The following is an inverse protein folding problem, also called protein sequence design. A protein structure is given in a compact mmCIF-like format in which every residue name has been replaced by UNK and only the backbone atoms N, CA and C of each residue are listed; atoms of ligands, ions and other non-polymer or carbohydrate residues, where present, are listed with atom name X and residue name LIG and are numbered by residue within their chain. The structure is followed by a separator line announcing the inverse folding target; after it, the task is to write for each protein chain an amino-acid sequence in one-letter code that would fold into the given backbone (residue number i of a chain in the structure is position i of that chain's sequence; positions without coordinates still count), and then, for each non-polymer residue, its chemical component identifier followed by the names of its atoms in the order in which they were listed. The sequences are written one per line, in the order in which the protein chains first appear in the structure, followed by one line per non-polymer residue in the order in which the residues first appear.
data_IF_035811467012
#
_entry.id   IF_035811467012
#
_cell.length_a   1.000
_cell.length_b   1.000
_cell.length_c   1.000
_cell.angle_alpha   90.00
_cell.angle_beta   90.00
_cell.angle_gamma   90.00
#
_symmetry.space_group_name_H-M   'P 1'
#
loop_
_entity.id
_entity.type
_entity.pdbx_description
1 polymer ?
#
# COMPACT_ATOMS: atom_id res chain seq x y z
N UNK A 1 3.77 14.09 -23.64
CA UNK A 1 2.43 13.20 -23.78
C UNK A 1 2.12 12.19 -22.43
N UNK A 2 1.21 12.95 -21.32
CA UNK A 2 1.38 11.53 -20.43
C UNK A 2 0.93 10.73 -19.93
N UNK A 3 1.70 9.47 -19.72
CA UNK A 3 1.21 8.15 -20.10
C UNK A 3 0.09 7.36 -19.03
N UNK A 4 -0.82 7.56 -19.33
CA UNK A 4 -2.33 7.12 -18.44
C UNK A 4 -2.21 5.78 -18.81
N UNK A 5 -3.43 4.96 -17.88
CA UNK A 5 -3.50 3.09 -17.98
C UNK A 5 -4.29 3.19 -19.54
N UNK A 6 -5.18 4.13 -19.76
CA UNK A 6 -6.02 3.71 -21.12
C UNK A 6 -4.76 3.95 -21.93
N UNK A 7 -3.87 4.75 -22.47
CA UNK A 7 -3.20 4.88 -23.22
C UNK A 7 -2.54 3.47 -23.15
N UNK A 8 -1.66 3.17 -22.24
CA UNK A 8 -1.29 1.79 -22.19
C UNK A 8 -2.11 0.88 -23.03
N UNK A 9 -3.14 0.70 -22.42
CA UNK A 9 -4.11 -0.12 -22.59
C UNK A 9 -4.69 0.01 -24.09
N UNK A 10 -4.78 1.00 -24.75
CA UNK A 10 -5.25 1.02 -26.08
C UNK A 10 -4.38 0.48 -27.10
N UNK A 11 -3.31 1.41 -26.96
CA UNK A 11 -1.60 0.83 -27.81
C UNK A 11 -1.09 -0.02 -27.78
N UNK A 12 -1.37 -0.76 -26.38
CA UNK A 12 -0.38 -1.81 -26.26
C UNK A 12 -1.30 -3.04 -26.10
N UNK A 13 -1.85 -3.05 -25.24
CA UNK A 13 -2.78 -4.42 -24.91
C UNK A 13 -3.92 -4.68 -25.94
N UNK A 14 -4.58 -3.38 -26.47
CA UNK A 14 -5.71 -4.04 -27.61
C UNK A 14 -5.74 -4.96 -28.78
N UNK A 15 -4.26 -5.01 -28.96
CA UNK A 15 -4.26 -6.67 -30.36
C UNK A 15 -3.97 -7.84 -29.16
N UNK A 16 -3.78 -8.02 -28.23
CA UNK A 16 -3.94 -9.15 -27.29
C UNK A 16 -4.61 -9.03 -26.45
N UNK A 17 -5.56 -8.46 -26.10
CA UNK A 17 -7.21 -8.85 -24.97
C UNK A 17 -7.90 -10.30 -25.49
N UNK A 18 -8.07 -10.83 -26.58
CA UNK A 18 -8.81 -11.92 -26.98
C UNK A 18 -7.67 -13.32 -26.45
N UNK A 19 -6.65 -13.23 -26.40
CA UNK A 19 -5.88 -14.26 -25.88
C UNK A 19 -5.59 -14.61 -24.96
N UNK A 20 -5.85 -15.82 -24.67
CA UNK A 20 -5.72 -16.66 -23.02
C UNK A 20 -4.29 -16.55 -22.23
N UNK A 21 -3.33 -16.92 -23.44
CA UNK A 21 -1.86 -16.82 -23.18
C UNK A 21 -1.17 -15.89 -23.95
N UNK A 22 -0.02 -14.98 -23.88
CA UNK A 22 0.94 -14.46 -25.19
C UNK A 22 1.89 -15.84 -24.90
N UNK A 23 2.01 -15.75 -26.51
CA UNK A 23 3.55 -15.76 -27.28
C UNK A 23 4.83 -15.65 -26.51
N UNK A 24 5.68 -16.37 -27.18
CA UNK A 24 7.05 -15.71 -26.39
C UNK A 24 7.31 -14.21 -27.21
N UNK A 25 7.10 -13.83 -28.50
CA UNK A 25 6.90 -13.25 -29.67
C UNK A 25 5.94 -11.89 -29.45
N UNK A 26 5.29 -12.31 -28.69
CA UNK A 26 4.15 -10.99 -28.41
C UNK A 26 4.58 -10.74 -27.40
N UNK A 27 4.51 -11.38 -26.20
CA UNK A 27 5.27 -11.00 -24.68
C UNK A 27 6.68 -10.07 -25.36
N UNK A 28 7.38 -10.53 -25.81
CA UNK A 28 8.74 -9.52 -26.06
C UNK A 28 8.15 -8.36 -26.81
N UNK A 29 7.39 -8.56 -27.76
CA UNK A 29 6.74 -7.07 -28.82
C UNK A 29 5.96 -6.15 -27.72
N UNK A 30 5.09 -6.45 -26.70
CA UNK A 30 4.59 -5.82 -25.95
C UNK A 30 5.85 -5.28 -24.24
N UNK A 31 6.55 -6.04 -24.23
CA UNK A 31 7.27 -5.29 -23.05
C UNK A 31 8.61 -4.53 -24.16
N UNK A 32 8.81 -4.57 -25.09
CA UNK A 32 9.81 -3.35 -26.12
C UNK A 32 8.66 -2.20 -26.05
N UNK A 33 7.60 -2.24 -26.36
CA UNK A 33 6.42 -1.41 -26.77
C UNK A 33 6.48 -0.44 -25.38
N UNK A 34 6.38 -1.09 -24.28
CA UNK A 34 5.95 -0.70 -22.87
C UNK A 34 7.67 -0.10 -22.51
N UNK A 35 8.57 -0.43 -22.64
CA UNK A 35 9.93 0.48 -22.53
C UNK A 35 10.42 1.19 -23.63
N UNK A 36 9.89 1.14 -24.96
CA UNK A 36 9.91 2.59 -25.92
C UNK A 36 8.96 3.48 -25.04
N UNK A 37 7.71 3.39 -24.76
CA UNK A 37 6.68 4.48 -23.96
C UNK A 37 7.41 5.17 -22.97
N UNK A 38 7.83 4.52 -21.81
CA UNK A 38 8.01 4.97 -20.72
C UNK A 38 9.24 5.41 -20.59
N UNK A 39 10.08 4.83 -21.56
CA UNK A 39 11.53 5.72 -21.81
C UNK A 39 11.64 7.53 -21.79
N UNK A 40 10.11 7.51 -22.75
CA UNK A 40 9.94 8.99 -23.37
C UNK A 40 9.03 9.62 -22.30
N UNK A 41 8.51 8.92 -22.39
CA UNK A 41 6.98 9.62 -21.61
C UNK A 41 6.65 9.33 -19.52
N UNK A 42 6.69 9.62 -19.47
CA UNK A 42 6.19 9.40 -17.78
C UNK A 42 4.83 9.57 -17.53
N UNK A 43 5.07 8.59 -16.17
CA UNK A 43 3.29 7.89 -15.05
C UNK A 43 2.59 9.39 -14.68
N UNK A 44 1.81 9.89 -14.87
CA UNK A 44 0.74 10.56 -14.11
C UNK A 44 0.08 9.97 -12.72
N UNK A 45 -0.02 9.30 -12.75
CA UNK A 45 -0.94 8.53 -11.75
C UNK A 45 0.10 6.90 -11.23
N UNK A 46 0.14 6.84 -9.67
CA UNK A 46 0.01 5.64 -8.44
C UNK A 46 -0.37 5.25 -9.25
N UNK A 47 -2.07 4.77 -9.58
CA UNK A 47 -2.51 4.14 -9.88
C UNK A 47 -2.12 3.39 -10.93
N UNK A 48 -2.04 4.23 -12.20
CA UNK A 48 -1.18 3.31 -13.49
C UNK A 48 0.17 2.80 -13.23
N UNK A 49 0.89 3.33 -12.45
CA UNK A 49 1.83 2.71 -12.32
C UNK A 49 1.92 1.16 -11.57
N UNK A 50 0.44 1.13 -10.52
CA UNK A 50 0.11 -0.05 -9.50
C UNK A 50 -0.52 -0.95 -11.17
N UNK A 51 -0.74 -0.57 -11.94
CA UNK A 51 -1.85 -1.58 -13.01
C UNK A 51 -0.52 -2.15 -13.85
N UNK A 52 0.33 -1.30 -14.35
CA UNK A 52 0.93 -1.95 -15.37
C UNK A 52 2.24 -2.84 -14.76
N UNK A 53 2.46 -2.91 -13.38
CA UNK A 53 3.45 -3.84 -12.43
C UNK A 53 3.56 -5.28 -13.13
N UNK A 54 2.08 -5.98 -13.65
CA UNK A 54 1.91 -7.15 -13.81
C UNK A 54 2.77 -7.46 -15.56
N UNK A 55 3.09 -6.66 -15.72
CA UNK A 55 3.66 -6.27 -17.34
C UNK A 55 5.24 -6.45 -17.32
N UNK A 56 5.81 -6.47 -16.16
CA UNK A 56 7.38 -6.21 -15.57
C UNK A 56 7.85 -6.81 -15.13
N UNK A 57 9.10 -7.77 -15.46
CA UNK A 57 9.86 -8.34 -14.60
C UNK A 57 10.63 -7.48 -13.83
N UNK A 58 11.36 -8.08 -13.27
CA UNK A 58 13.01 -7.41 -12.56
C UNK A 58 14.07 -6.93 -13.31
N UNK A 59 14.05 -7.81 -14.36
CA UNK A 59 15.19 -7.70 -15.25
C UNK A 59 14.58 -6.05 -16.70
N UNK A 60 13.61 -6.49 -17.12
CA UNK A 60 12.32 -5.56 -17.98
C UNK A 60 12.49 -3.84 -17.13
N UNK A 61 12.60 -4.31 -16.15
CA UNK A 61 12.68 -2.46 -14.87
C UNK A 61 13.40 -2.02 -14.94
N UNK A 62 14.61 -3.08 -15.03
CA UNK A 62 15.94 -2.61 -14.89
C UNK A 62 16.45 -1.99 -16.54
N UNK A 63 16.15 -2.69 -17.26
CA UNK A 63 16.48 -2.13 -18.52
C UNK A 63 15.49 -1.14 -19.17
N UNK A 64 14.46 -0.60 -18.40
CA UNK A 64 13.52 1.04 -18.34
C UNK A 64 14.38 1.99 -17.49
N UNK A 65 14.84 1.32 -16.64
CA UNK A 65 15.80 2.40 -15.96
C UNK A 65 17.11 2.81 -16.79
N UNK A 66 17.54 1.74 -17.25
CA UNK A 66 18.84 2.35 -18.38
C UNK A 66 18.35 3.08 -19.65
N UNK A 67 17.13 2.84 -19.80
CA UNK A 67 16.48 3.84 -21.81
C UNK A 67 16.21 4.75 -20.73
N UNK A 68 15.26 5.02 -19.66
CA UNK A 68 15.57 6.33 -18.72
C UNK A 68 16.25 7.05 -18.73
N UNK A 69 17.57 6.59 -18.11
CA UNK A 69 18.71 7.35 -17.83
C UNK A 69 19.71 7.89 -19.59
N UNK A 70 19.28 6.97 -20.20
CA UNK A 70 20.27 7.56 -22.00
C UNK A 70 19.15 8.61 -22.43
N UNK A 71 17.90 8.51 -22.15
CA UNK A 71 16.96 10.13 -22.61
C UNK A 71 16.57 10.80 -21.40
N UNK A 72 18.55 11.01 -20.51
CA UNK A 72 18.46 12.03 -19.02
C UNK A 72 17.02 12.21 -18.49
N UNK A 73 16.57 10.74 -18.18
CA UNK A 73 14.97 11.32 -17.23
C UNK A 73 15.33 9.88 -15.93
N UNK A 74 15.12 10.46 -14.64
CA UNK A 74 15.07 9.84 -13.77
C UNK A 74 14.38 8.57 -13.84
N UNK A 75 15.04 7.41 -13.33
CA UNK A 75 15.01 5.69 -13.09
C UNK A 75 13.59 5.59 -13.21
N UNK A 76 13.25 6.56 -12.05
CA UNK A 76 11.62 6.53 -11.38
C UNK A 76 10.49 7.09 -12.83
N UNK A 77 9.80 5.79 -12.97
CA UNK A 77 8.49 6.11 -13.96
C UNK A 77 7.50 7.35 -13.39
N UNK A 78 7.45 7.41 -12.54
CA UNK A 78 6.57 8.55 -11.98
C UNK A 78 7.44 10.14 -12.19
N UNK A 79 8.48 9.92 -11.90
CA UNK A 79 9.59 11.58 -11.78
C UNK A 79 10.08 11.87 -13.18
N UNK A 80 9.33 12.97 -13.75
CA UNK A 80 10.13 14.09 -14.35
C UNK A 80 11.08 14.80 -14.32
N UNK A 81 11.61 14.64 -13.45
CA UNK A 81 13.56 15.22 -13.18
C UNK A 81 14.06 13.81 -14.35
N UNK A 82 15.65 14.83 -13.75
CA UNK A 82 16.67 13.97 -14.49
C UNK A 82 17.47 13.81 -13.64
N UNK A 83 18.78 12.58 -13.69
CA UNK A 83 19.66 12.04 -12.63
C UNK A 83 20.44 13.11 -12.47
N UNK A 84 20.95 12.82 -11.40
CA UNK A 84 21.42 14.13 -10.57
C UNK A 84 22.79 14.04 -11.08
N UNK A 85 23.40 13.53 -11.44
CA UNK A 85 24.80 13.08 -11.89
C UNK A 85 24.57 12.33 -13.92
N UNK A 86 25.25 12.87 -14.43
CA UNK A 86 24.89 12.69 -16.04
C UNK A 86 26.10 11.42 -16.27
N UNK A 87 25.88 10.09 -15.95
CA UNK A 87 27.12 9.35 -16.62
C UNK A 87 27.15 9.00 -18.29
N UNK A 88 28.97 9.27 -18.62
CA UNK A 88 28.98 9.49 -19.76
C UNK A 88 29.16 7.95 -20.06
N UNK A 89 28.62 7.47 -21.33
CA UNK A 89 28.54 6.28 -21.71
C UNK A 89 29.39 5.17 -22.42
N UNK A 90 29.92 6.58 -23.15
CA UNK A 90 31.19 6.55 -23.80
C UNK A 90 32.94 6.73 -23.08
N UNK A 91 32.64 7.24 -22.03
CA UNK A 91 33.83 7.97 -21.08
C UNK A 91 34.75 6.72 -20.56
N UNK A 92 35.56 6.86 -20.90
CA UNK A 92 36.44 5.16 -20.19
C UNK A 92 36.40 6.00 -18.67
N UNK A 93 35.23 5.39 -17.85
CA UNK A 93 35.14 5.08 -16.56
C UNK A 93 35.91 4.08 -16.29
N UNK A 94 36.51 3.91 -15.00
CA UNK A 94 37.69 3.52 -14.04
C UNK A 94 36.17 1.82 -13.68
N UNK A 95 35.68 0.79 -14.69
CA UNK A 95 34.98 0.00 -14.02
C UNK A 95 35.50 -0.43 -12.39
N UNK A 96 36.57 -0.31 -12.12
CA UNK A 96 36.88 -0.84 -10.75
C UNK A 96 36.29 0.44 -9.37
N UNK A 97 36.12 1.73 -10.10
CA UNK A 97 35.24 2.30 -9.23
C UNK A 97 33.36 2.04 -8.72
N UNK A 98 33.46 1.95 -9.80
CA UNK A 98 32.00 0.90 -10.16
C UNK A 98 31.83 -0.05 -9.55
N UNK A 99 32.84 -0.88 -9.39
CA UNK A 99 32.69 -2.42 -8.37
C UNK A 99 32.87 -2.00 -7.23
N UNK A 100 33.57 -0.81 -6.73
CA UNK A 100 33.12 -0.22 -5.13
C UNK A 100 31.90 0.07 -4.94
N UNK A 101 31.62 0.21 -3.75
CA UNK A 101 29.89 0.18 -3.72
C UNK A 101 30.46 2.00 -2.91
N UNK A 102 30.21 2.82 -3.89
CA UNK A 102 30.06 4.13 -3.93
C UNK A 102 28.71 4.29 -3.57
N UNK A 103 28.53 4.98 -2.59
CA UNK A 103 27.58 5.14 -1.86
C UNK A 103 26.80 6.32 -2.69
N UNK A 104 27.41 7.47 -3.55
CA UNK A 104 26.50 7.92 -4.01
C UNK A 104 26.14 7.62 -5.64
N UNK A 105 26.25 5.97 -5.95
CA UNK A 105 26.41 5.27 -7.22
C UNK A 105 25.05 5.63 -7.78
N UNK A 106 24.22 5.69 -6.76
CA UNK A 106 22.48 5.73 -7.09
C UNK A 106 22.08 6.87 -8.04
N UNK A 107 23.26 8.60 -7.74
CA UNK A 107 23.10 9.69 -8.33
C UNK A 107 22.93 9.47 -10.07
N UNK A 108 23.83 8.60 -10.57
CA UNK A 108 23.50 7.98 -11.78
C UNK A 108 22.69 8.19 -12.70
N UNK A 109 21.68 7.36 -11.99
CA UNK A 109 20.64 6.34 -12.09
C UNK A 109 19.18 7.31 -11.87
N UNK A 110 18.90 7.78 -10.67
CA UNK A 110 18.04 8.99 -10.03
C UNK A 110 18.30 10.44 -9.88
N UNK A 111 17.23 10.96 -9.52
CA UNK A 111 17.29 12.52 -8.93
C UNK A 111 18.11 12.80 -7.64
N UNK A 112 17.39 11.80 -6.90
CA UNK A 112 17.50 11.61 -5.35
C UNK A 112 17.69 10.05 -4.81
N UNK A 113 17.77 10.30 -3.10
CA UNK A 113 17.97 8.92 -2.28
C UNK A 113 16.78 8.40 -2.74
N UNK A 114 15.42 9.18 -1.69
CA UNK A 114 13.85 9.05 -1.99
C UNK A 114 13.57 8.39 -3.75
N UNK A 115 13.37 8.83 -4.95
CA UNK A 115 13.06 7.94 -5.79
C UNK A 115 13.84 6.59 -6.21
N UNK A 116 15.50 6.65 -5.50
CA UNK A 116 16.13 5.43 -5.61
C UNK A 116 15.02 4.33 -5.11
N UNK A 117 15.22 4.83 -3.53
CA UNK A 117 14.67 4.01 -2.40
C UNK A 117 13.22 3.30 -2.78
N UNK A 118 12.29 4.30 -4.07
CA UNK A 118 10.80 4.24 -4.13
C UNK A 118 11.18 3.34 -5.46
N UNK A 119 11.87 3.23 -6.31
CA UNK A 119 12.49 2.29 -7.43
C UNK A 119 13.05 1.10 -7.11
N UNK A 120 13.71 0.98 -6.11
CA UNK A 120 14.65 -0.29 -5.28
C UNK A 120 13.11 -1.29 -4.65
N UNK A 121 12.26 -0.34 -3.91
CA UNK A 121 11.15 -0.79 -3.16
C UNK A 121 10.15 -1.62 -4.71
N UNK A 122 9.51 -1.06 -5.51
CA UNK A 122 8.64 -1.24 -6.75
C UNK A 122 9.87 -2.45 -6.98
N UNK A 123 10.73 -2.45 -7.91
CA UNK A 123 11.35 -3.54 -8.10
C UNK A 123 11.45 -4.74 -6.99
N UNK A 124 11.50 -4.73 -5.93
CA UNK A 124 11.38 -5.72 -5.58
C UNK A 124 10.60 -6.55 -5.45
N UNK A 125 9.12 -6.20 -5.59
CA UNK A 125 7.61 -6.51 -5.64
C UNK A 125 7.54 -7.19 -6.94
N UNK A 126 8.37 -7.11 -8.09
CA UNK A 126 7.99 -7.27 -9.60
C UNK A 126 8.59 -8.64 -9.56
N UNK A 127 8.05 -9.69 -10.09
CA UNK A 127 8.07 -11.38 -10.67
C UNK A 127 9.11 -11.33 -11.49
N UNK A 128 10.28 -12.64 -10.91
CA UNK A 128 10.74 -12.54 -11.85
C UNK A 128 10.52 -14.02 -13.27
N UNK A 129 10.09 -14.33 -13.36
CA UNK A 129 9.08 -14.86 -14.04
C UNK A 129 9.42 -13.80 -15.43
N UNK A 130 9.21 -14.94 -16.79
CA UNK A 130 9.15 -13.83 -17.86
C UNK A 130 7.11 -13.50 -18.17
N UNK A 131 6.99 -12.64 -18.81
CA UNK A 131 6.21 -12.19 -19.07
C UNK A 131 4.90 -13.31 -19.89
N UNK A 132 5.26 -14.41 -20.75
CA UNK A 132 4.97 -15.06 -21.65
C UNK A 132 4.35 -16.48 -20.65
N UNK A 133 5.27 -16.56 -19.78
CA UNK A 133 4.71 -17.53 -18.66
C UNK A 133 3.46 -17.41 -17.56
N UNK A 134 3.29 -15.88 -17.76
CA UNK A 134 2.07 -15.67 -16.43
C UNK A 134 1.10 -15.69 -17.69
N UNK A 135 0.24 -16.84 -17.14
CA UNK A 135 -1.59 -16.57 -17.77
C UNK A 135 -2.36 -15.27 -17.74
N UNK A 136 -2.82 -14.55 -18.28
CA UNK A 136 -3.86 -13.84 -18.34
C UNK A 136 -3.57 -12.37 -17.77
N UNK A 137 -1.77 -12.14 -17.43
CA UNK A 137 -1.60 -10.55 -16.58
C UNK A 137 -1.79 -9.63 -17.58
N UNK A 138 -1.51 -9.83 -18.96
CA UNK A 138 -1.25 -8.61 -20.16
C UNK A 138 -3.51 -8.56 -20.00
N UNK A 139 -4.24 -9.79 -19.72
CA UNK A 139 -5.98 -8.99 -19.71
C UNK A 139 -6.08 -8.16 -18.44
N UNK A 140 -5.64 -6.66 -18.75
CA UNK A 140 -5.59 -6.08 -17.49
C UNK A 140 -7.48 -5.33 -17.45
N UNK A 141 -8.18 -6.07 -17.39
CA UNK A 141 -9.84 -5.78 -17.39
C UNK A 141 -10.44 -5.19 -16.52
N UNK A 142 -10.83 -4.32 -17.01
CA UNK A 142 -11.71 -2.71 -16.39
C UNK A 142 -12.31 -3.22 -15.07
N UNK A 143 -12.37 -4.52 -14.04
CA UNK A 143 -12.99 -5.22 -13.40
C UNK A 143 -12.38 -5.99 -12.86
N UNK A 144 -11.23 -5.50 -11.56
CA UNK A 144 -11.26 -6.42 -10.64
C UNK A 144 -11.77 -5.48 -9.47
N UNK A 145 -13.38 -6.27 -9.70
CA UNK A 145 -14.69 -6.51 -8.62
C UNK A 145 -14.74 -7.93 -8.39
N UNK A 146 -13.58 -8.65 -7.91
CA UNK A 146 -13.86 -9.54 -7.44
C UNK A 146 -12.49 -10.29 -7.41
N UNK A 147 -12.37 -11.28 -5.98
CA UNK A 147 -11.00 -11.67 -5.52
C UNK A 147 -10.16 -11.02 -5.13
N UNK A 148 -9.57 -10.65 -3.71
CA UNK A 148 -8.86 -10.87 -2.65
C UNK A 148 -7.59 -11.46 -3.62
N UNK A 149 -6.47 -11.22 -4.04
CA UNK A 149 -5.28 -11.66 -4.69
C UNK A 149 -4.40 -11.50 -3.94
N UNK A 150 -3.30 -12.01 -3.68
CA UNK A 150 -2.52 -11.00 -2.56
C UNK A 150 -1.43 -10.29 -2.85
N UNK A 151 -1.56 -9.21 -3.99
CA UNK A 151 -0.49 -8.61 -4.69
C UNK A 151 -0.88 -7.75 -5.46
N UNK A 152 -1.74 -6.56 -4.07
CA UNK A 152 -1.42 -5.14 -4.23
C UNK A 152 -0.21 -4.66 -3.94
N UNK A 153 0.65 -4.25 -5.47
CA UNK A 153 1.89 -3.44 -5.38
C UNK A 153 1.55 -2.79 -4.34
N UNK A 154 2.69 -2.10 -2.92
CA UNK A 154 2.95 -1.14 -2.55
C UNK A 154 3.53 0.11 -3.20
N UNK A 155 3.54 1.25 -2.66
CA UNK A 155 4.63 2.17 -3.05
C UNK A 155 5.08 2.54 -1.62
N UNK A 156 6.59 2.98 -2.17
CA UNK A 156 7.10 3.34 -0.66
C UNK A 156 6.41 5.09 -0.04
N UNK A 157 6.30 5.46 -1.04
CA UNK A 157 5.49 7.16 -0.79
C UNK A 157 4.51 7.04 0.26
N UNK A 158 3.10 6.14 -0.14
CA UNK A 158 2.06 5.51 0.46
C UNK A 158 2.40 5.15 2.01
N UNK A 159 3.46 4.00 2.06
CA UNK A 159 3.74 3.50 3.66
C UNK A 159 4.47 5.06 4.46
N UNK A 160 5.07 5.74 4.12
CA UNK A 160 5.78 6.65 4.62
C UNK A 160 4.61 7.85 5.07
N UNK A 161 3.76 8.43 4.32
CA UNK A 161 2.60 9.15 4.14
C UNK A 161 1.63 8.42 5.11
N UNK A 162 1.27 7.29 5.23
CA UNK A 162 0.49 6.59 5.68
C UNK A 162 1.10 5.95 7.67
N UNK A 163 2.38 6.01 7.49
CA UNK A 163 3.00 6.28 9.17
C UNK A 163 3.18 7.75 9.63
N UNK A 164 3.72 8.87 8.30
CA UNK A 164 3.58 10.33 8.99
C UNK A 164 1.91 10.55 9.65
N UNK A 165 0.72 10.07 8.83
CA UNK A 165 -0.69 10.18 9.37
C UNK A 165 -0.78 10.16 10.40
N UNK A 166 -0.51 8.60 10.69
CA UNK A 166 -0.75 7.80 12.09
C UNK A 166 -0.36 8.61 12.92
N UNK A 167 0.82 8.90 13.13
CA UNK A 167 1.60 9.38 14.13
C UNK A 167 1.09 10.99 13.69
N UNK A 168 0.85 11.87 13.04
CA UNK A 168 0.33 13.26 13.67
C UNK A 168 -1.02 12.65 14.63
N UNK A 169 -1.82 12.09 13.69
CA UNK A 169 -3.03 12.02 14.19
C UNK A 169 -2.87 11.02 16.08
N UNK A 170 -2.11 10.86 16.44
CA UNK A 170 -1.81 9.79 17.51
C UNK A 170 -0.97 11.42 18.60
N UNK A 171 -0.47 12.21 17.59
CA UNK A 171 0.08 13.19 18.45
C UNK A 171 -1.63 13.91 18.46
N UNK A 172 -2.08 14.29 17.68
CA UNK A 172 -3.12 15.35 17.85
C UNK A 172 -3.93 14.39 18.42
N UNK A 173 -4.50 13.26 18.80
CA UNK A 173 -5.40 12.43 19.95
C UNK A 173 -4.54 12.63 21.77
N UNK A 174 -3.63 12.31 21.51
CA UNK A 174 -2.69 12.59 22.78
C UNK A 174 -2.59 13.67 23.37
N UNK A 175 -2.84 14.86 22.90
CA UNK A 175 -3.37 16.40 22.57
C UNK A 175 -4.93 16.60 23.51
N UNK A 176 -5.64 15.72 22.60
CA UNK A 176 -7.19 15.96 23.47
C UNK A 176 -7.47 15.08 24.42
N UNK A 177 -6.83 14.55 25.45
CA UNK A 177 -6.32 13.59 26.87
C UNK A 177 -5.83 15.04 27.26
N UNK A 178 -6.31 15.81 28.16
CA UNK A 178 -6.23 16.00 29.78
C UNK A 178 -6.68 17.62 29.97
N UNK A 179 -7.43 18.23 29.78
CA UNK A 179 -7.88 19.09 30.17
C UNK A 179 -9.71 18.76 30.12
N UNK A 180 -10.66 18.74 31.52
CA UNK A 180 -11.34 18.52 31.76
C UNK A 180 -12.22 16.68 31.89
N UNK A 181 -11.58 16.28 33.21
CA UNK A 181 -12.73 15.79 33.83
C UNK A 181 -12.37 15.46 35.41
N UNK A 182 -13.05 15.81 36.44
CA UNK A 182 -12.04 15.72 38.00
C UNK A 182 -12.35 14.15 38.25
N UNK A 183 -10.65 13.73 38.17
CA UNK A 183 -10.42 12.77 38.40
C UNK A 183 -10.68 12.18 40.09
N UNK A 184 -10.70 12.67 40.93
CA UNK A 184 -11.27 12.39 42.48
C UNK A 184 -12.36 11.72 42.18
N UNK A 185 -13.40 12.00 41.40
CA UNK A 185 -14.76 11.13 41.58
C UNK A 185 -14.90 10.04 41.15
N UNK A 186 -13.98 9.95 40.26
CA UNK A 186 -13.80 8.34 39.72
C UNK A 186 -13.33 7.64 40.70
N UNK A 187 -11.93 7.73 41.35
CA UNK A 187 -11.22 7.40 42.72
C UNK A 187 -12.38 6.96 43.54
N UNK A 188 -13.08 8.23 44.33
CA UNK A 188 -13.78 7.48 44.97
C UNK A 188 -14.96 6.48 45.09
N UNK A 189 -15.83 6.58 43.57
CA UNK A 189 -16.36 5.28 43.26
C UNK A 189 -14.96 4.39 43.63
N UNK A 190 -14.26 3.78 43.08
CA UNK A 190 -13.55 3.11 43.03
C UNK A 190 -12.86 2.08 44.46
N UNK A 191 -12.68 3.25 45.32
CA UNK A 191 -12.63 3.13 46.87
C UNK A 191 -13.69 2.40 47.31
N UNK A 192 -14.82 2.58 47.01
CA UNK A 192 -16.12 2.13 47.80
C UNK A 192 -16.64 0.75 47.19
N UNK A 193 -16.02 0.47 46.39
CA UNK A 193 -16.16 -1.09 45.47
C UNK A 193 -15.65 -2.04 46.81
N UNK A 194 -16.99 -2.57 47.29
CA UNK A 194 -16.51 -3.73 48.22
C UNK A 194 -17.13 -5.27 47.67
N UNK A 195 -16.59 -5.49 47.18
CA UNK A 195 -16.67 -7.71 46.62
C UNK A 195 -16.89 -8.00 47.71
N UNK A 196 -18.03 -8.56 47.85
CA UNK A 196 -18.20 -9.72 48.88
C UNK A 196 -18.54 -11.13 48.04
N UNK A 197 -17.40 -12.31 48.77
CA UNK A 197 -17.14 -13.35 48.19
C UNK A 197 -18.87 -14.20 48.70
N UNK A 198 -19.50 -15.15 47.93
CA UNK A 198 -20.33 -15.84 48.48
C UNK A 198 -20.48 -17.18 48.28
N UNK A 199 -20.43 -17.92 49.33
CA UNK A 199 -19.82 -19.12 49.59
C UNK A 199 -20.47 -20.55 48.78
N UNK A 200 -22.10 -19.77 48.16
CA UNK A 200 -22.63 -20.35 47.29
C UNK A 200 -23.69 -19.94 46.74
N UNK A 201 -23.04 -19.76 45.51
CA UNK A 201 -22.98 -19.13 44.39
C UNK A 201 -24.20 -19.99 43.66
N UNK A 202 -25.66 -18.97 44.00
CA UNK A 202 -26.92 -19.78 43.43
C UNK A 202 -26.62 -20.02 41.78
N UNK A 203 -26.88 -21.14 41.32
CA UNK A 203 -26.34 -21.83 40.01
C UNK A 203 -26.66 -21.02 38.55
N UNK A 204 -27.78 -20.05 38.61
CA UNK A 204 -28.14 -19.14 37.46
C UNK A 204 -27.91 -17.65 37.74
N UNK A 205 -26.99 -17.56 39.26
CA UNK A 205 -26.60 -15.98 39.68
C UNK A 205 -27.71 -14.98 40.23
N UNK A 206 -27.67 -13.67 39.59
CA UNK A 206 -28.96 -13.05 40.04
C UNK A 206 -29.72 -12.84 39.07
N UNK A 207 -29.97 -14.03 38.15
CA UNK A 207 -31.12 -13.98 37.19
C UNK A 207 -32.16 -15.09 37.85
N UNK A 208 -32.21 -15.75 38.91
CA UNK A 208 -33.01 -16.25 39.71
C UNK A 208 -33.96 -15.27 40.55
N UNK A 209 -35.26 -15.25 39.80
CA UNK A 209 -36.42 -14.49 40.64
C UNK A 209 -36.42 -14.79 42.26
N UNK A 210 -36.37 -14.07 42.99
CA UNK A 210 -36.91 -15.24 44.43
C UNK A 210 -38.42 -15.34 44.58
N UNK A 211 -38.75 -16.66 43.88
CA UNK A 211 -40.29 -17.26 44.11
C UNK A 211 -40.41 -17.12 45.67
N UNK A 212 -41.27 -15.91 46.09
CA UNK A 212 -41.99 -15.99 47.22
C UNK A 212 -41.72 -16.78 48.63
N UNK A 213 -41.96 -16.44 49.71
CA UNK A 213 -42.71 -16.79 51.11
C UNK A 213 -43.56 -15.63 52.18
N UNK A 214 -44.49 -15.96 51.81
CA UNK A 214 -45.46 -15.40 52.52
C UNK A 214 -45.80 -14.55 54.17
N UNK A 215 -45.94 -13.64 54.03
CA UNK A 215 -46.67 -12.91 55.55
C UNK A 215 -46.98 -11.73 55.71
N UNK A 216 -48.21 -11.35 55.58
CA UNK A 216 -49.00 -10.09 56.65
C UNK A 216 -49.03 -8.60 55.93
N UNK A 217 -50.51 -8.85 55.59
CA UNK A 217 -51.49 -7.65 56.08
C UNK A 217 -51.42 -6.03 55.70
N UNK A 218 -52.77 -6.13 54.77
CA UNK A 218 -53.83 -4.44 55.12
C UNK A 218 -53.75 -4.04 53.94
N UNK A 219 -55.13 -3.84 53.51
CA UNK A 219 -55.41 -2.73 52.60
C UNK A 219 -55.29 -1.38 52.66
N UNK A 220 -55.64 -0.76 51.97
CA UNK A 220 -56.18 0.65 51.86
C UNK A 220 -56.61 0.85 50.39
N UNK A 221 -58.00 0.51 50.30
CA UNK A 221 -59.24 1.89 49.40
C UNK A 221 -58.27 2.50 48.37
N UNK A 222 -59.42 2.19 47.30
CA UNK A 222 -60.07 2.97 46.46
C UNK A 222 -59.92 4.34 46.39
N UNK A 223 -59.56 4.87 45.26
CA UNK A 223 -59.82 6.40 44.73
C UNK A 223 -60.63 5.82 43.05
N UNK A 224 -61.77 6.21 42.92
CA UNK A 224 -62.44 6.34 41.92
C UNK A 224 -63.24 8.02 41.68
N UNK A 225 -62.60 8.70 41.13
CA UNK A 225 -63.33 9.73 40.47
C UNK A 225 -63.98 10.92 41.29
#
# INVERSE_FOLDING_TARGET
MVCTFEFVKNKILAPYETHKQLSIREAEALTLDLLLILSTEDIDDYITLKKIYKLFDKQSYSELIAERNINHKCGYPLCSGKPNREKDLYGKTNKILDKLKNPYGYLTNYCSKSHYQCSQFYKAQLPEDALFSRLGDHILGQNIVSLSSPTDIKLLEELITSEEEMRSLADNLSNVHLENTNTGELIDMMNNFKIVENGSPKFYGDLEKDEEGEGSAIELTKIQL
#
